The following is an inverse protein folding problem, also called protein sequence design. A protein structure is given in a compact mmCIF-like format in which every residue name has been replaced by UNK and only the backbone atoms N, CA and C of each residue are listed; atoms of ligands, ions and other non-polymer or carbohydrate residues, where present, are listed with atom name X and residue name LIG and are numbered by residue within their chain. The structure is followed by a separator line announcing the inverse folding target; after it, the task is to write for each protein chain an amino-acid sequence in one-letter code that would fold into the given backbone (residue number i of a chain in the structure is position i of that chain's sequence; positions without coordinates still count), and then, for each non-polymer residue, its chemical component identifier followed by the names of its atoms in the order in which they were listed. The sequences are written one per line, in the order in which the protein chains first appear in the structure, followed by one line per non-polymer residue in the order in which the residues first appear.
data_IF_157230862564
#
_entry.id   IF_157230862564
#
_cell.length_a   1.000
_cell.length_b   1.000
_cell.length_c   1.000
_cell.angle_alpha   90.00
_cell.angle_beta   90.00
_cell.angle_gamma   90.00
#
_symmetry.space_group_name_H-M   'P 1'
#
loop_
_entity.id
_entity.type
_entity.pdbx_description
1 polymer ?
#
# COMPACT_ATOMS: atom_id res chain seq x y z
N UNK A 1 -10.30 11.94 18.13
CA UNK A 1 -10.24 10.46 18.02
C UNK A 1 -9.11 10.35 18.68
N UNK A 2 -8.60 9.00 19.50
CA UNK A 2 -7.46 8.98 20.21
C UNK A 2 -6.29 9.15 19.35
N UNK A 3 -5.33 9.83 19.69
CA UNK A 3 -3.80 9.99 19.09
C UNK A 3 -3.41 8.83 19.45
N UNK A 4 -2.04 8.57 18.37
CA UNK A 4 -1.34 7.47 18.57
C UNK A 4 -0.60 7.47 20.00
N UNK A 5 0.08 8.62 19.90
CA UNK A 5 0.78 8.60 21.34
C UNK A 5 -0.49 7.83 22.82
N UNK A 6 -1.52 8.55 22.49
CA UNK A 6 -2.38 8.08 23.33
C UNK A 6 -3.10 6.42 23.80
N UNK A 7 -2.58 5.56 22.61
CA UNK A 7 -3.01 4.23 22.61
C UNK A 7 -2.02 3.37 22.31
N UNK A 8 -0.96 3.74 21.86
CA UNK A 8 0.35 2.98 21.72
C UNK A 8 0.82 2.22 23.25
N UNK A 9 0.66 0.56 23.03
CA UNK A 9 1.16 -0.04 23.83
C UNK A 9 -0.19 -0.41 24.94
N UNK A 10 -1.22 0.36 24.68
CA UNK A 10 -2.45 0.08 25.84
C UNK A 10 -3.55 -0.84 25.21
N UNK A 11 -3.88 -1.56 26.31
CA UNK A 11 -5.04 -2.38 25.93
C UNK A 11 -5.85 -2.20 26.95
N UNK A 12 -7.22 -2.34 26.26
CA UNK A 12 -8.24 -2.23 27.01
C UNK A 12 -8.57 -3.91 27.49
N UNK A 13 -8.50 -3.63 29.06
CA UNK A 13 -8.66 -5.16 29.61
C UNK A 13 -10.31 -4.80 30.22
N UNK A 14 -11.17 -5.61 29.42
CA UNK A 14 -12.59 -5.40 29.96
C UNK A 14 -12.99 -5.88 30.96
N UNK A 15 -14.22 -5.18 32.20
CA UNK A 15 -13.80 -5.01 33.38
C UNK A 15 -14.93 -6.63 33.40
N UNK A 16 -14.44 -7.60 33.49
CA UNK A 16 -15.08 -8.93 34.09
C UNK A 16 -15.14 -8.86 35.39
N UNK A 17 -16.15 -8.45 35.67
CA UNK A 17 -16.15 -8.41 37.71
C UNK A 17 -16.37 -9.42 38.12
N UNK A 18 -15.41 -10.36 39.12
CA UNK A 18 -15.88 -11.67 39.63
C UNK A 18 -14.68 -12.47 39.11
N UNK A 19 -13.79 -12.71 38.91
CA UNK A 19 -12.74 -13.60 38.78
C UNK A 19 -11.20 -13.42 39.06
N UNK A 20 -10.86 -13.63 40.05
CA UNK A 20 -9.35 -13.77 40.78
C UNK A 20 -8.27 -15.43 40.94
N UNK A 21 -7.68 -14.82 39.05
CA UNK A 21 -6.98 -15.97 38.81
C UNK A 21 -5.86 -15.32 38.48
N UNK A 22 -5.73 -14.10 38.71
CA UNK A 22 -4.35 -13.78 38.91
C UNK A 22 -2.72 -13.78 37.92
N UNK A 23 -2.88 -12.77 36.48
CA UNK A 23 -1.68 -12.17 35.97
C UNK A 23 -1.60 -10.66 36.18
N UNK A 24 -1.19 -9.79 36.38
CA UNK A 24 -1.41 -8.44 36.84
C UNK A 24 -1.57 -7.57 35.56
N UNK A 25 -1.74 -7.87 34.86
CA UNK A 25 -2.55 -6.94 33.60
C UNK A 25 -2.69 -7.48 32.38
N UNK A 26 -3.60 -7.09 31.66
CA UNK A 26 -3.87 -7.57 30.21
C UNK A 26 -2.47 -8.77 29.70
N UNK A 27 -2.03 -9.52 28.68
CA UNK A 27 -1.16 -9.72 28.04
C UNK A 27 -1.93 -9.18 26.79
N UNK A 28 -1.37 -8.28 26.09
CA UNK A 28 -0.83 -7.64 25.20
C UNK A 28 -0.04 -9.09 24.23
N UNK A 29 -1.17 -9.11 23.46
CA UNK A 29 -0.82 -10.19 22.64
C UNK A 29 -0.45 -10.08 20.98
N UNK A 30 -0.13 -9.68 19.97
CA UNK A 30 -0.21 -9.60 18.91
C UNK A 30 0.03 -11.24 18.16
N UNK A 31 -1.18 -11.01 17.24
CA UNK A 31 -1.33 -12.10 16.47
C UNK A 31 -0.52 -12.48 15.32
N UNK A 32 -1.11 -13.38 14.49
CA UNK A 32 -0.21 -13.56 13.28
C UNK A 32 -0.58 -12.43 12.31
N UNK A 33 0.88 -12.43 11.65
CA UNK A 33 0.83 -10.78 10.79
C UNK A 33 0.49 -11.47 9.60
N UNK A 34 -0.61 -10.54 9.14
CA UNK A 34 -1.25 -11.02 7.95
C UNK A 34 -1.19 -9.97 6.92
N UNK A 35 -0.60 -8.57 7.98
CA UNK A 35 -1.00 -7.19 6.81
C UNK A 35 0.56 -6.68 6.74
N UNK A 36 1.03 -6.14 5.94
CA UNK A 36 2.05 -4.92 6.04
C UNK A 36 1.60 -3.95 5.29
N UNK A 37 2.56 -2.61 5.91
CA UNK A 37 2.41 -1.18 5.04
C UNK A 37 3.78 -0.61 4.45
N UNK A 38 4.05 -0.72 3.56
CA UNK A 38 5.13 -0.24 2.99
C UNK A 38 5.51 1.20 3.27
N UNK A 39 5.96 1.93 4.44
CA UNK A 39 6.43 3.10 4.22
C UNK A 39 7.78 3.52 3.62
N UNK A 40 7.52 4.70 3.10
CA UNK A 40 8.94 5.28 2.05
C UNK A 40 9.63 5.38 3.35
N UNK A 41 10.87 5.09 3.28
CA UNK A 41 12.48 4.55 4.00
C UNK A 41 12.69 6.00 4.84
N UNK A 42 12.86 5.98 6.08
CA UNK A 42 13.13 6.99 6.96
C UNK A 42 11.44 7.71 7.40
N UNK A 43 10.31 7.61 6.88
CA UNK A 43 9.02 8.54 6.98
C UNK A 43 8.77 7.77 8.64
N UNK A 44 9.01 9.37 9.10
CA UNK A 44 8.18 9.61 10.82
C UNK A 44 6.41 9.76 10.80
N UNK A 45 5.96 9.20 11.97
CA UNK A 45 4.54 9.36 11.96
C UNK A 45 4.91 10.08 13.22
N UNK A 46 4.40 11.64 13.59
CA UNK A 46 3.93 12.18 14.62
C UNK A 46 3.15 11.54 16.06
N UNK A 47 3.80 11.38 16.96
CA UNK A 47 2.74 10.90 18.54
C UNK A 47 1.68 11.46 18.43
N UNK A 48 1.37 12.77 17.76
CA UNK A 48 0.24 13.45 17.74
C UNK A 48 -0.98 13.24 16.92
N UNK A 49 -0.53 12.62 15.63
CA UNK A 49 -1.58 11.78 14.77
C UNK A 49 -2.54 10.94 15.27
N UNK A 50 -3.59 11.46 14.34
CA UNK A 50 -4.79 10.03 14.40
C UNK A 50 -4.96 9.30 13.70
N UNK A 51 -4.79 7.64 14.29
CA UNK A 51 -4.27 6.82 13.23
C UNK A 51 -5.22 6.24 12.69
N UNK A 52 -6.18 6.82 11.69
CA UNK A 52 -7.49 6.43 11.05
C UNK A 52 -7.34 5.95 9.49
N UNK A 53 -8.32 5.65 9.06
CA UNK A 53 -8.37 5.06 7.71
C UNK A 53 -8.56 6.38 7.03
N UNK A 54 -8.45 7.75 7.44
CA UNK A 54 -8.44 9.29 6.59
C UNK A 54 -7.26 9.12 6.64
N UNK A 55 -6.54 8.94 7.18
CA UNK A 55 -5.17 9.13 7.70
C UNK A 55 -4.11 8.56 6.67
N UNK A 56 -4.43 7.11 6.74
CA UNK A 56 -4.08 5.52 5.82
C UNK A 56 -4.02 6.63 4.19
N UNK A 57 -5.54 7.08 4.32
CA UNK A 57 -6.03 7.18 2.57
C UNK A 57 -5.24 8.34 2.16
N UNK A 58 -4.84 8.96 3.16
CA UNK A 58 -3.71 10.14 2.09
C UNK A 58 -2.60 9.88 2.01
N UNK A 59 -1.35 9.07 2.98
CA UNK A 59 -0.22 8.46 2.70
C UNK A 59 -0.72 7.35 1.67
N UNK A 60 -1.59 6.58 1.07
CA UNK A 60 -1.45 5.72 0.48
C UNK A 60 -1.82 6.76 -0.93
N UNK A 61 -3.13 7.61 -1.46
CA UNK A 61 -2.76 7.88 -2.38
C UNK A 61 -1.51 8.97 -3.06
N UNK A 62 -0.62 9.72 -1.27
CA UNK A 62 0.96 10.43 -2.11
C UNK A 62 1.69 9.02 -2.01
N UNK A 63 1.18 7.98 -2.47
CA UNK A 63 2.21 6.56 -2.65
C UNK A 63 3.65 6.88 -1.67
N UNK A 64 3.15 7.46 -0.09
CA UNK A 64 4.10 7.17 0.87
C UNK A 64 4.34 5.95 1.48
N UNK A 65 2.92 5.07 1.49
CA UNK A 65 2.45 4.03 2.00
C UNK A 65 1.95 3.19 1.13
N UNK A 66 1.97 2.09 0.71
CA UNK A 66 1.72 1.36 0.14
C UNK A 66 1.30 -0.23 0.89
N UNK A 67 -0.34 -0.52 0.91
CA UNK A 67 -0.64 -1.79 1.84
C UNK A 67 -0.63 -2.94 0.79
N UNK A 68 -0.07 -3.86 2.25
CA UNK A 68 -0.04 -5.31 1.40
C UNK A 68 -0.69 -6.13 2.43
N UNK A 69 -2.28 -6.27 2.40
CA UNK A 69 -3.45 -6.86 3.27
C UNK A 69 -3.62 -8.26 2.96
N UNK A 70 -4.77 -9.12 3.67
CA UNK A 70 -4.69 -9.85 3.89
C UNK A 70 -4.08 -10.78 2.88
N UNK A 71 -2.80 -11.30 4.00
CA UNK A 71 -1.96 -12.35 3.25
C UNK A 71 -2.86 -13.73 3.44
N UNK A 72 -2.97 -14.99 2.60
CA UNK A 72 -3.26 -15.80 2.99
C UNK A 72 -2.84 -16.85 3.85
N UNK A 73 -1.00 -16.62 4.07
CA UNK A 73 0.03 -17.15 4.92
C UNK A 73 0.98 -16.36 5.25
N UNK A 74 1.37 -16.67 6.69
CA UNK A 74 2.28 -16.24 7.23
C UNK A 74 3.62 -17.71 7.41
N UNK A 75 4.90 -17.31 7.22
CA UNK A 75 5.85 -17.88 7.31
C UNK A 75 6.98 -17.13 8.41
N UNK A 76 7.42 -17.40 9.38
CA UNK A 76 8.49 -16.92 10.13
C UNK A 76 10.10 -17.74 9.50
N UNK A 77 11.15 -17.07 9.07
CA UNK A 77 12.07 -16.64 8.48
C UNK A 77 13.27 -16.75 9.08
N UNK A 78 13.31 -15.65 10.18
CA UNK A 78 14.24 -15.19 10.88
C UNK A 78 15.36 -16.10 11.47
N UNK A 79 16.69 -15.60 11.37
CA UNK A 79 18.00 -16.09 11.47
C UNK A 79 18.00 -15.92 13.18
N UNK A 80 18.87 -17.55 13.59
CA UNK A 80 18.83 -17.29 14.72
C UNK A 80 20.53 -17.13 15.17
N UNK A 81 20.76 -16.48 16.68
CA UNK A 81 21.62 -16.29 16.80
C UNK A 81 22.77 -17.13 17.26
N UNK A 82 24.22 -16.68 16.02
CA UNK A 82 25.64 -17.23 16.08
C UNK A 82 26.42 -17.51 17.28
N UNK A 83 26.83 -18.35 18.60
CA UNK A 83 27.80 -18.14 19.00
C UNK A 83 29.23 -18.84 18.94
N UNK A 84 30.37 -17.83 19.13
CA UNK A 84 31.44 -18.11 19.10
C UNK A 84 32.19 -18.73 20.37
N UNK A 85 32.76 -19.78 20.34
CA UNK A 85 32.93 -20.54 22.06
C UNK A 85 34.69 -20.68 21.69
N UNK A 86 35.13 -19.95 22.49
CA UNK A 86 36.69 -19.31 23.00
C UNK A 86 37.41 -20.76 23.55
N UNK A 87 39.38 -20.68 23.52
CA UNK A 87 39.43 -22.15 23.64
C UNK A 87 39.45 -22.62 25.18
N UNK A 88 38.56 -21.60 26.08
CA UNK A 88 38.50 -21.92 27.79
C UNK A 88 36.79 -22.26 27.57
N UNK A 89 36.36 -22.62 26.56
CA UNK A 89 34.66 -23.02 26.64
C UNK A 89 34.03 -22.02 27.34
N UNK A 90 34.39 -20.89 26.95
CA UNK A 90 33.54 -19.68 27.31
C UNK A 90 32.74 -19.33 25.88
N UNK A 91 31.67 -19.37 25.66
CA UNK A 91 30.73 -18.73 24.39
C UNK A 91 30.69 -17.38 24.62
N UNK A 92 30.49 -16.95 23.24
CA UNK A 92 30.35 -15.12 23.11
C UNK A 92 29.79 -15.12 21.83
N UNK A 93 28.68 -14.59 22.11
CA UNK A 93 27.64 -13.87 21.25
C UNK A 93 28.45 -13.46 19.98
N UNK A 94 28.27 -13.85 18.63
CA UNK A 94 29.36 -13.45 17.85
C UNK A 94 28.61 -12.90 16.31
N UNK A 95 26.92 -12.96 16.09
CA UNK A 95 26.23 -12.50 15.28
C UNK A 95 24.13 -12.03 15.94
N UNK A 96 24.09 -11.96 15.80
CA UNK A 96 22.60 -11.37 15.98
C UNK A 96 21.62 -12.01 14.91
N UNK A 97 21.33 -12.82 14.95
CA UNK A 97 19.70 -12.99 14.15
C UNK A 97 19.19 -11.82 14.11
N UNK A 98 18.58 -11.85 12.91
CA UNK A 98 17.87 -10.80 11.96
C UNK A 98 16.19 -11.50 11.68
N UNK A 99 16.08 -10.61 11.92
CA UNK A 99 13.95 -11.15 11.63
C UNK A 99 13.99 -10.97 10.30
N UNK A 100 12.82 -11.84 10.12
CA UNK A 100 13.06 -12.39 8.31
C UNK A 100 11.52 -13.09 8.20
N UNK A 101 10.59 -12.48 7.75
CA UNK A 101 8.94 -12.73 7.22
C UNK A 101 8.60 -12.34 6.24
N UNK A 102 7.95 -13.81 5.83
CA UNK A 102 7.26 -14.05 4.20
C UNK A 102 5.95 -14.36 4.44
N UNK A 103 5.34 -13.38 3.78
CA UNK A 103 4.02 -13.21 3.36
C UNK A 103 3.51 -14.00 2.00
N UNK A 104 2.55 -14.65 1.62
CA UNK A 104 2.02 -15.79 1.02
C UNK A 104 0.52 -14.99 0.57
N UNK A 105 0.79 -14.72 -0.86
CA UNK A 105 -1.06 -14.07 -1.55
C UNK A 105 -1.22 -15.09 -2.31
N UNK A 106 -3.01 -14.99 -2.17
CA UNK A 106 -3.31 -15.94 -3.41
C UNK A 106 -4.43 -15.23 -4.10
N UNK A 107 -3.35 -14.17 -5.51
CA UNK A 107 -4.67 -13.27 -5.77
C UNK A 107 -4.24 -13.16 -6.99
N UNK A 108 -4.73 -12.21 -7.82
CA UNK A 108 -5.00 -12.36 -9.42
C UNK A 108 -3.63 -12.09 -9.93
N UNK A 109 -3.32 -12.00 -11.48
CA UNK A 109 -2.25 -11.90 -11.99
C UNK A 109 -1.77 -10.32 -12.31
N UNK A 110 -2.43 -9.50 -11.99
CA UNK A 110 -2.05 -8.13 -11.95
C UNK A 110 -1.37 -7.96 -10.66
N UNK A 111 -2.01 -8.24 -9.27
CA UNK A 111 -2.05 -8.06 -8.27
C UNK A 111 -0.34 -8.73 -7.89
N UNK A 112 -0.02 -9.74 -8.94
CA UNK A 112 1.85 -10.65 -8.72
C UNK A 112 2.58 -9.40 -9.47
N UNK A 113 2.18 -8.89 -10.63
CA UNK A 113 2.75 -7.91 -11.30
C UNK A 113 3.17 -6.83 -10.30
N UNK A 114 2.48 -6.29 -9.59
CA UNK A 114 2.79 -5.33 -8.74
C UNK A 114 3.80 -5.59 -7.85
N UNK A 115 3.22 -6.46 -7.05
CA UNK A 115 4.08 -7.14 -6.35
C UNK A 115 5.98 -7.62 -6.28
N UNK A 116 6.02 -7.76 -7.87
CA UNK A 116 7.10 -7.72 -8.73
C UNK A 116 8.17 -6.93 -8.17
N UNK A 117 7.44 -5.30 -8.67
CA UNK A 117 8.22 -4.48 -8.04
C UNK A 117 8.27 -4.14 -6.87
N UNK A 118 7.90 -4.84 -5.76
CA UNK A 118 8.45 -4.51 -4.42
C UNK A 118 10.17 -4.62 -4.28
N UNK A 119 10.64 -5.69 -4.73
CA UNK A 119 11.82 -6.54 -5.20
C UNK A 119 12.79 -5.35 -4.61
N UNK A 120 13.62 -4.81 -3.79
CA UNK A 120 14.13 -3.51 -3.63
C UNK A 120 15.37 -4.01 -2.12
N UNK A 121 16.58 -3.35 -1.93
CA UNK A 121 16.90 -3.49 -0.89
C UNK A 121 17.04 -1.91 0.00
N UNK A 122 16.89 -2.03 0.74
CA UNK A 122 16.41 -0.94 1.84
C UNK A 122 15.72 0.44 1.17
N UNK A 123 14.51 0.02 0.80
CA UNK A 123 14.12 0.98 0.37
C UNK A 123 12.59 1.96 0.93
N UNK A 124 12.09 0.80 1.52
CA UNK A 124 11.11 1.03 2.36
C UNK A 124 11.20 0.37 3.63
N UNK A 125 10.55 0.82 4.82
CA UNK A 125 10.05 0.49 6.04
C UNK A 125 8.85 0.09 6.34
N UNK A 126 8.34 -0.90 7.21
CA UNK A 126 7.41 -1.83 7.20
C UNK A 126 6.44 -1.54 8.73
N UNK A 127 5.14 -0.93 8.42
CA UNK A 127 4.00 -1.43 9.82
C UNK A 127 3.79 -2.86 9.64
N UNK A 128 3.70 -2.99 10.32
CA UNK A 128 3.09 -5.26 10.56
C UNK A 128 1.63 -4.86 10.89
N UNK A 129 0.45 -5.43 10.86
CA UNK A 129 -0.45 -5.88 11.25
C UNK A 129 -0.77 -7.48 11.11
N UNK A 130 -1.89 -7.80 12.25
CA UNK A 130 -2.57 -9.03 12.61
C UNK A 130 -3.59 -9.30 12.20
N UNK A 131 -3.33 -10.80 12.09
CA UNK A 131 -4.93 -10.87 11.78
C UNK A 131 -6.16 -10.74 12.33
N UNK A 132 -5.82 -10.05 13.93
CA UNK A 132 -6.96 -9.76 15.14
C UNK A 132 -7.01 -7.81 14.85
N UNK A 133 -6.73 -7.29 14.09
CA UNK A 133 -6.27 -5.71 13.58
C UNK A 133 -5.64 -5.05 14.60
N UNK A 134 -4.55 -5.79 15.31
CA UNK A 134 -3.73 -4.94 15.65
C UNK A 134 -2.56 -4.44 15.28
N UNK A 135 -2.24 -3.13 15.38
CA UNK A 135 -0.91 -2.89 14.21
C UNK A 135 0.48 -2.65 15.34
N UNK A 136 1.45 -3.00 14.91
CA UNK A 136 2.46 -2.99 15.52
C UNK A 136 3.88 -1.79 14.53
N UNK A 137 3.87 -0.84 15.33
CA UNK A 137 5.07 -0.14 14.94
C UNK A 137 6.48 0.05 15.53
N UNK A 138 7.34 0.88 14.78
CA UNK A 138 8.57 1.09 15.38
C UNK A 138 8.81 2.48 16.34
N UNK A 139 9.37 2.38 17.67
CA UNK A 139 9.27 4.06 17.97
C UNK A 139 10.56 4.50 17.66
N UNK A 140 10.35 5.66 17.18
CA UNK A 140 11.64 6.63 16.82
C UNK A 140 12.70 7.04 17.88
N UNK A 141 13.91 7.70 17.74
CA UNK A 141 14.95 7.72 18.72
C UNK A 141 14.40 8.78 19.66
N UNK A 142 13.17 9.95 19.37
CA UNK A 142 12.55 10.54 20.73
C UNK A 142 11.86 9.75 21.64
N UNK A 143 11.33 9.06 21.28
CA UNK A 143 10.22 8.08 22.02
C UNK A 143 8.84 8.43 22.09
N UNK A 144 8.61 9.73 21.45
CA UNK A 144 7.45 9.84 21.22
C UNK A 144 7.09 10.26 19.61
N UNK A 145 7.67 10.10 18.71
CA UNK A 145 7.09 9.39 17.73
C UNK A 145 7.27 7.99 17.08
N UNK A 146 6.56 8.11 16.18
CA UNK A 146 6.58 6.33 15.32
C UNK A 146 6.83 6.15 14.07
N UNK A 147 7.53 4.89 13.56
CA UNK A 147 7.69 4.86 11.99
C UNK A 147 7.63 3.23 11.76
N UNK A 148 8.17 2.82 10.56
CA UNK A 148 7.69 1.43 10.01
C UNK A 148 9.03 1.28 10.54
N UNK A 149 9.00 -0.37 11.20
CA UNK A 149 10.06 -1.63 11.02
C UNK A 149 11.35 -0.89 10.20
N UNK A 150 12.46 -0.72 10.33
CA UNK A 150 13.53 -0.51 9.32
C UNK A 150 13.83 -1.91 8.77
N UNK A 151 13.31 -1.80 7.42
CA UNK A 151 13.67 -3.14 6.33
C UNK A 151 14.85 -3.00 5.22
N UNK A 152 15.30 -4.00 5.60
CA UNK A 152 16.89 -4.50 4.20
C UNK A 152 15.84 -4.64 3.12
N UNK A 153 16.45 -5.90 3.14
CA UNK A 153 15.99 -6.93 1.78
C UNK A 153 14.56 -7.23 1.83
N UNK A 154 13.52 -6.96 0.73
CA UNK A 154 12.64 -7.08 0.29
C UNK A 154 12.57 -7.89 -1.24
N UNK A 155 12.11 -9.16 -1.10
CA UNK A 155 12.32 -10.10 -2.32
C UNK A 155 10.68 -10.53 -2.64
N UNK A 156 10.18 -10.63 -3.81
CA UNK A 156 9.43 -10.58 -4.46
C UNK A 156 9.43 -12.12 -4.63
N UNK A 157 8.93 -13.16 -4.54
CA UNK A 157 9.82 -14.72 -4.80
C UNK A 157 8.93 -14.86 -6.03
N UNK A 158 9.22 -16.16 -6.85
CA UNK A 158 8.30 -16.14 -8.31
C UNK A 158 6.86 -17.35 -7.78
N UNK A 159 6.14 -16.53 -8.38
CA UNK A 159 4.77 -16.61 -8.79
C UNK A 159 4.83 -18.90 -8.92
N UNK A 160 3.89 -19.04 -7.93
CA UNK A 160 3.64 -20.37 -7.96
C UNK A 160 2.76 -20.99 -9.02
N UNK A 161 2.54 -21.57 -9.87
CA UNK A 161 1.27 -22.31 -10.53
C UNK A 161 0.73 -22.81 -10.08
N UNK A 162 -0.62 -23.00 -10.31
CA UNK A 162 -1.22 -24.00 -9.80
C UNK A 162 -1.35 -25.57 -9.59
N UNK A 163 -1.44 -26.55 -8.77
CA UNK A 163 -1.13 -27.44 -9.16
C UNK A 163 -2.64 -28.42 -9.56
N UNK A 164 -2.80 -29.63 -10.41
CA UNK A 164 -4.10 -30.35 -10.12
C UNK A 164 -4.14 -30.93 -9.06
N UNK A 165 -5.13 -30.47 -8.46
CA UNK A 165 -5.71 -31.04 -6.89
C UNK A 165 -4.75 -30.50 -5.95
N UNK A 166 -3.99 -29.93 -6.09
CA UNK A 166 -3.33 -29.21 -4.85
C UNK A 166 -3.39 -27.58 -4.82
N UNK A 167 -2.62 -27.01 -4.13
CA UNK A 167 -1.88 -25.69 -3.78
C UNK A 167 -2.74 -24.71 -4.84
N UNK A 168 -3.43 -23.72 -4.10
CA UNK A 168 -3.92 -22.94 -5.52
C UNK A 168 -2.74 -21.57 -6.05
N UNK A 169 -2.45 -21.06 -7.00
CA UNK A 169 -1.33 -20.21 -7.64
C UNK A 169 -1.47 -19.23 -6.59
N UNK A 170 -0.16 -19.22 -6.08
CA UNK A 170 0.17 -17.94 -5.29
C UNK A 170 1.70 -17.42 -5.29
N UNK A 171 1.53 -16.27 -4.77
CA UNK A 171 3.29 -15.19 -4.75
C UNK A 171 3.32 -14.92 -3.20
N UNK A 172 4.70 -15.14 -2.75
CA UNK A 172 5.12 -14.36 -2.08
C UNK A 172 6.11 -13.54 -1.64
N UNK A 173 6.18 -12.96 -0.97
CA UNK A 173 7.07 -11.55 -0.61
C UNK A 173 7.84 -11.89 0.49
N UNK A 174 9.18 -11.70 0.46
CA UNK A 174 9.97 -12.02 1.80
C UNK A 174 10.60 -10.50 2.23
N UNK A 175 10.45 -9.66 3.52
CA UNK A 175 11.01 -8.85 4.24
C UNK A 175 11.79 -9.24 5.16
N UNK A 176 13.58 -8.71 5.06
CA UNK A 176 13.86 -8.52 6.05
C UNK A 176 14.33 -7.96 7.00
N UNK A 177 14.03 -7.57 8.37
CA UNK A 177 14.20 -6.26 8.92
C UNK A 177 15.92 -6.33 9.73
N UNK A 178 16.15 -4.86 9.91
CA UNK A 178 18.19 -4.84 9.89
C UNK A 178 18.13 -4.44 11.44
N UNK A 179 17.16 -4.38 12.46
CA UNK A 179 16.93 -3.25 13.48
C UNK A 179 16.63 -4.47 14.79
N UNK A 180 17.22 -5.42 15.21
CA UNK A 180 16.53 -5.92 16.18
C UNK A 180 16.38 -5.46 17.33
N UNK A 181 16.46 -3.93 17.38
CA UNK A 181 16.30 -3.70 18.80
C UNK A 181 14.85 -2.76 18.75
N UNK A 182 14.26 -2.79 17.66
CA UNK A 182 13.22 -2.16 17.10
C UNK A 182 12.10 -3.33 17.58
N UNK A 183 12.49 -4.99 17.12
CA UNK A 183 11.42 -5.94 17.50
C UNK A 183 11.77 -6.20 19.21
N UNK A 184 13.22 -6.55 19.93
CA UNK A 184 13.32 -6.74 21.41
C UNK A 184 13.01 -5.65 22.11
N UNK A 185 13.14 -4.29 22.28
CA UNK A 185 12.49 -2.96 22.96
C UNK A 185 11.60 -1.73 22.16
N UNK A 186 12.30 -1.58 21.19
CA UNK A 186 11.64 -0.32 20.35
C UNK A 186 10.38 -0.10 19.62
N UNK A 187 9.56 -0.98 20.19
CA UNK A 187 8.06 -0.98 19.56
C UNK A 187 7.00 -0.79 20.12
N UNK A 188 5.74 -0.49 19.70
CA UNK A 188 4.45 -0.44 20.06
C UNK A 188 3.72 -0.91 19.43
N UNK A 189 2.32 -1.40 20.20
CA UNK A 189 0.87 -1.98 19.73
C UNK A 189 -0.10 -1.21 19.66
N UNK A 190 -0.63 -1.31 18.19
CA UNK A 190 -1.74 -0.22 18.40
C UNK A 190 -3.00 -1.34 18.81
N UNK A 191 -3.77 -1.22 19.65
CA UNK A 191 -4.94 -2.48 19.69
C UNK A 191 -6.16 -1.80 18.76
N UNK A 192 -6.87 -3.07 18.19
CA UNK A 192 -8.20 -2.77 17.59
C UNK A 192 -9.00 -2.42 18.77
N UNK A 193 -9.31 -2.35 19.58
CA UNK A 193 -9.91 -2.15 20.68
C UNK A 193 -10.12 -0.49 20.57
N UNK A 194 -8.95 0.38 20.37
CA UNK A 194 -8.57 1.96 20.40
C UNK A 194 -8.70 2.33 18.71
N UNK A 195 -8.88 1.45 17.96
CA UNK A 195 -9.06 1.61 16.38
C UNK A 195 -10.69 1.98 16.25
N UNK A 196 -10.73 2.88 15.05
CA UNK A 196 -12.31 2.94 14.29
C UNK A 196 -12.63 2.04 13.40
N UNK A 197 -11.20 1.15 12.91
CA UNK A 197 -11.10 0.62 11.30
C UNK A 197 -10.22 -0.26 11.54
N UNK A 198 -10.71 -1.44 10.86
CA UNK A 198 -10.08 -2.85 10.67
C UNK A 198 -8.85 -2.67 9.29
N UNK A 199 -8.19 -3.83 9.54
CA UNK A 199 -7.24 -4.06 8.29
C UNK A 199 -7.57 -4.04 6.74
N UNK A 200 -8.81 -4.47 6.95
CA UNK A 200 -9.71 -5.09 5.38
C UNK A 200 -9.85 -3.62 4.56
N UNK A 201 -10.47 -2.29 5.69
CA UNK A 201 -10.60 -1.11 5.22
C UNK A 201 -9.53 -0.31 5.17
N UNK A 202 -8.27 -0.36 4.59
CA UNK A 202 -7.06 0.31 4.46
C UNK A 202 -7.34 0.29 2.94
N UNK A 203 -7.48 1.40 2.36
CA UNK A 203 -7.85 1.70 1.49
C UNK A 203 -6.27 1.21 0.28
N UNK A 204 -6.95 0.20 -0.61
CA UNK A 204 -5.43 -0.41 -2.04
C UNK A 204 -6.03 0.23 -3.09
N UNK A 205 -4.38 0.28 -4.29
CA UNK A 205 -4.47 1.35 -5.31
C UNK A 205 -5.02 0.48 -6.24
N UNK A 206 -5.95 0.57 -7.19
CA UNK A 206 -6.66 -0.66 -8.26
C UNK A 206 -5.79 0.24 -9.42
N UNK A 207 -4.98 -0.26 -10.50
CA UNK A 207 -4.76 0.06 -11.71
C UNK A 207 -5.72 0.30 -13.02
N UNK A 208 -5.59 1.01 -13.56
CA UNK A 208 -6.66 1.24 -14.32
C UNK A 208 -5.36 1.36 -15.46
N UNK A 209 -6.07 0.82 -16.71
CA UNK A 209 -5.84 1.24 -18.13
C UNK A 209 -6.20 2.04 -19.10
N UNK A 210 -6.02 3.34 -19.12
CA UNK A 210 -6.93 4.10 -19.94
C UNK A 210 -6.60 3.72 -21.14
N UNK A 211 -7.57 3.93 -23.00
CA UNK A 211 -7.35 4.04 -23.75
C UNK A 211 -7.97 5.14 -24.37
N UNK A 212 -7.43 5.81 -25.47
CA UNK A 212 -7.59 6.72 -26.32
C UNK A 212 -8.66 5.95 -27.59
N UNK A 213 -9.93 6.00 -27.32
CA UNK A 213 -10.82 5.76 -28.53
C UNK A 213 -10.62 6.28 -29.73
N UNK A 214 -10.13 6.21 -30.68
CA UNK A 214 -10.05 6.69 -32.19
C UNK A 214 -8.93 8.04 -31.92
N UNK A 215 -8.45 8.38 -33.19
CA UNK A 215 -7.19 9.70 -33.14
C UNK A 215 -8.08 10.60 -33.43
N UNK A 216 -8.01 11.96 -32.40
CA UNK A 216 -8.39 13.58 -32.56
C UNK A 216 -7.79 13.74 -33.70
N UNK A 217 -8.85 14.16 -34.91
CA UNK A 217 -8.83 15.08 -35.63
C UNK A 217 -8.48 16.38 -35.37
N UNK A 218 -7.90 17.03 -36.70
CA UNK A 218 -7.34 18.27 -36.46
C UNK A 218 -8.81 19.47 -36.16
N UNK A 219 -8.63 20.23 -35.25
CA UNK A 219 -9.38 21.14 -34.30
C UNK A 219 -10.62 20.31 -33.73
N UNK A 220 -10.55 19.43 -33.70
CA UNK A 220 -11.37 18.41 -32.46
C UNK A 220 -11.27 19.13 -31.03
N UNK A 221 -12.67 19.10 -30.69
CA UNK A 221 -12.67 19.75 -29.23
C UNK A 221 -12.94 19.25 -28.13
N UNK A 222 -12.74 17.13 -28.60
CA UNK A 222 -13.18 15.95 -27.33
C UNK A 222 -12.52 15.18 -27.61
N UNK A 223 -11.73 14.36 -27.00
CA UNK A 223 -11.09 13.37 -26.79
C UNK A 223 -11.88 12.21 -26.20
N UNK A 224 -11.90 10.78 -26.62
CA UNK A 224 -12.95 9.67 -26.04
C UNK A 224 -12.19 8.81 -25.32
N UNK A 225 -12.05 8.57 -24.44
CA UNK A 225 -11.39 7.75 -23.08
C UNK A 225 -12.27 6.40 -22.83
N UNK A 226 -11.67 5.39 -22.51
CA UNK A 226 -12.03 4.12 -22.38
C UNK A 226 -11.13 4.09 -21.10
N UNK A 227 -12.09 3.75 -19.72
CA UNK A 227 -11.49 3.40 -18.80
C UNK A 227 -11.70 1.83 -18.16
N UNK A 228 -10.84 0.62 -18.59
CA UNK A 228 -11.44 -0.48 -18.07
C UNK A 228 -9.99 -0.57 -16.53
N UNK A 229 -10.50 -1.43 -15.86
CA UNK A 229 -9.08 -1.98 -15.03
C UNK A 229 -8.33 -2.64 -15.30
N UNK A 230 -7.37 -2.80 -14.54
CA UNK A 230 -5.54 -3.54 -15.57
C UNK A 230 -5.90 -4.49 -15.32
N UNK A 231 -6.71 -5.19 -14.21
CA UNK A 231 -6.58 -6.40 -13.71
C UNK A 231 -7.08 -7.53 -14.80
N UNK A 232 -8.03 -7.16 -15.19
CA UNK A 232 -8.91 -7.67 -16.36
C UNK A 232 -9.29 -7.04 -17.59
N UNK A 233 -8.67 -5.70 -18.06
CA UNK A 233 -9.52 -4.88 -19.26
C UNK A 233 -10.55 -4.97 -19.43
N UNK A 234 -11.40 -5.35 -19.26
CA UNK A 234 -12.82 -5.33 -19.65
C UNK A 234 -13.70 -4.51 -18.44
N UNK A 235 -13.80 -4.79 -17.01
CA UNK A 235 -14.45 -4.12 -16.23
C UNK A 235 -14.28 -2.69 -15.74
N UNK A 236 -15.61 -1.91 -16.62
CA UNK A 236 -15.56 -0.65 -16.54
C UNK A 236 -15.48 0.30 -15.51
N UNK A 237 -14.73 1.04 -15.33
CA UNK A 237 -14.31 1.98 -14.13
C UNK A 237 -15.42 3.31 -14.12
N UNK A 238 -16.50 3.53 -13.77
CA UNK A 238 -17.55 4.72 -13.14
C UNK A 238 -17.66 5.23 -12.52
N UNK A 239 -18.07 6.57 -12.36
CA UNK A 239 -18.13 8.09 -12.04
C UNK A 239 -16.86 8.59 -12.04
N UNK A 240 -15.95 8.82 -12.28
CA UNK A 240 -14.76 9.41 -12.70
C UNK A 240 -15.19 10.77 -13.45
N UNK A 241 -14.99 11.74 -12.95
CA UNK A 241 -14.60 13.55 -12.57
C UNK A 241 -13.99 14.16 -13.68
N UNK A 242 -13.94 15.52 -14.45
CA UNK A 242 -13.47 16.10 -15.06
C UNK A 242 -11.98 16.43 -14.54
N UNK A 243 -12.01 16.95 -12.90
CA UNK A 243 -10.88 16.98 -12.14
C UNK A 243 -10.23 15.49 -11.71
N UNK A 244 -10.61 14.57 -11.98
CA UNK A 244 -9.77 13.13 -12.24
C UNK A 244 -9.20 12.90 -13.11
N UNK A 245 -9.13 13.87 -13.96
CA UNK A 245 -8.43 13.81 -15.62
C UNK A 245 -7.30 14.67 -15.35
N UNK A 246 -5.73 14.38 -16.05
CA UNK A 246 -5.54 15.24 -16.41
C UNK A 246 -4.59 15.15 -17.80
N UNK A 247 -4.98 15.89 -18.94
CA UNK A 247 -4.76 16.17 -20.32
C UNK A 247 -3.29 16.65 -20.54
N UNK A 248 -2.27 16.35 -20.64
CA UNK A 248 -1.09 17.41 -21.74
C UNK A 248 -1.45 17.18 -23.17
N UNK A 249 -1.11 18.46 -24.29
CA UNK A 249 -1.05 18.88 -24.99
C UNK A 249 0.33 19.34 -25.34
N UNK A 250 1.32 18.47 -25.84
CA UNK A 250 2.55 19.25 -26.00
C UNK A 250 3.23 18.93 -25.16
N UNK A 251 2.83 18.20 -23.65
CA UNK A 251 3.37 18.40 -22.64
C UNK A 251 2.80 19.86 -21.61
N UNK A 252 2.22 20.41 -22.18
CA UNK A 252 1.35 21.65 -21.51
C UNK A 252 0.18 21.05 -20.66
N UNK A 253 0.09 20.93 -19.48
CA UNK A 253 -1.19 20.62 -18.83
C UNK A 253 -2.36 21.34 -19.09
N UNK A 254 -3.41 20.42 -19.40
CA UNK A 254 -4.44 21.21 -19.57
C UNK A 254 -5.79 20.32 -19.14
N UNK A 255 -6.58 20.93 -17.90
CA UNK A 255 -7.81 20.20 -17.74
C UNK A 255 -8.77 20.47 -18.27
N UNK A 256 -9.95 19.18 -18.82
CA UNK A 256 -10.96 19.48 -19.23
C UNK A 256 -11.68 20.21 -18.61
N UNK A 257 -12.69 21.19 -19.56
CA UNK A 257 -13.39 21.37 -19.36
C UNK A 257 -15.04 20.71 -18.82
N UNK A 258 -15.41 19.73 -19.38
CA UNK A 258 -16.21 18.76 -19.00
C UNK A 258 -15.70 17.58 -19.03
N UNK A 259 -15.99 16.32 -18.63
CA UNK A 259 -15.97 14.89 -18.73
C UNK A 259 -17.39 14.55 -18.38
N UNK A 260 -17.81 13.64 -19.95
CA UNK A 260 -19.17 13.13 -19.74
C UNK A 260 -18.72 11.29 -20.43
N UNK A 261 -19.42 10.79 -18.82
CA UNK A 261 -19.57 9.14 -19.21
C UNK A 261 -20.30 8.54 -19.92
N UNK A 262 -20.28 8.18 -21.33
CA UNK A 262 -21.18 7.39 -22.05
C UNK A 262 -20.57 6.77 -23.23
N UNK A 263 -20.76 5.34 -23.10
CA UNK A 263 -21.27 4.38 -21.81
C UNK A 263 -20.63 4.01 -20.75
N UNK A 264 -20.99 3.67 -19.74
CA UNK A 264 -20.56 3.38 -18.50
C UNK A 264 -18.97 2.99 -18.80
N UNK A 265 -17.62 3.27 -18.18
CA UNK A 265 -16.71 3.32 -18.52
C UNK A 265 -15.93 3.97 -20.02
N UNK A 266 -16.65 4.58 -20.52
CA UNK A 266 -16.20 5.67 -21.67
C UNK A 266 -16.36 6.99 -21.38
N UNK A 267 -15.45 7.90 -21.25
CA UNK A 267 -15.04 9.41 -20.79
C UNK A 267 -14.95 10.16 -22.15
N UNK A 268 -15.82 10.89 -22.52
CA UNK A 268 -15.81 12.14 -23.47
C UNK A 268 -15.47 13.29 -22.79
N UNK A 269 -14.22 13.71 -22.95
CA UNK A 269 -13.57 14.68 -22.47
C UNK A 269 -13.25 16.26 -23.04
N UNK A 270 -13.74 17.25 -22.96
CA UNK A 270 -14.07 18.18 -23.82
C UNK A 270 -12.71 19.33 -23.53
N UNK A 271 -11.82 19.86 -24.43
CA UNK A 271 -10.64 20.54 -24.59
C UNK A 271 -10.56 21.34 -25.13
N UNK A 272 -9.81 22.10 -25.34
CA UNK A 272 -9.46 23.03 -26.23
C UNK A 272 -9.06 22.36 -27.67
N UNK A 273 -9.63 23.41 -28.69
CA UNK A 273 -9.73 22.96 -29.88
C UNK A 273 -7.76 22.23 -31.12
N UNK A 274 -7.60 21.21 -30.77
CA UNK A 274 -6.00 20.26 -31.38
C UNK A 274 -5.78 21.07 -32.39
N UNK A 275 -4.34 21.07 -32.75
CA UNK A 275 -3.59 21.26 -34.04
C UNK A 275 -2.90 20.51 -34.35
N UNK A 276 -2.69 19.59 -35.86
CA UNK A 276 -2.29 19.22 -36.21
C UNK A 276 -1.02 18.71 -35.90
N UNK A 277 -0.63 17.31 -35.36
CA UNK A 277 0.46 16.73 -34.86
C UNK A 277 0.88 17.08 -33.48
N UNK A 278 0.11 17.82 -32.80
CA UNK A 278 -0.21 17.47 -31.10
C UNK A 278 0.02 16.70 -30.69
N UNK A 279 1.05 16.36 -29.48
CA UNK A 279 0.96 15.42 -28.51
C UNK A 279 0.39 15.05 -27.50
N UNK A 280 -0.85 14.26 -27.18
CA UNK A 280 -2.33 14.12 -26.44
C UNK A 280 -1.68 13.23 -25.21
N UNK A 281 -1.78 13.44 -24.27
CA UNK A 281 -1.16 12.59 -23.03
C UNK A 281 -2.40 12.94 -21.90
N UNK A 282 -3.07 11.51 -21.73
CA UNK A 282 -3.92 11.30 -20.96
C UNK A 282 -3.82 10.62 -19.71
N UNK A 283 -4.03 10.93 -18.64
CA UNK A 283 -3.50 10.19 -17.13
C UNK A 283 -4.78 10.85 -16.07
N UNK A 284 -4.79 9.79 -14.97
CA UNK A 284 -5.72 10.27 -13.66
C UNK A 284 -4.45 11.35 -13.28
N UNK A 285 -5.79 12.04 -12.25
CA UNK A 285 -5.26 13.13 -11.89
C UNK A 285 -5.85 13.53 -11.08
N UNK A 286 -5.87 13.77 -9.51
CA UNK A 286 -6.25 14.67 -8.13
C UNK A 286 -6.04 15.84 -8.21
N UNK A 287 -6.88 16.68 -8.36
CA UNK A 287 -6.38 18.28 -8.21
C UNK A 287 -6.21 18.47 -6.28
N UNK A 288 -7.29 17.90 -5.81
CA UNK A 288 -7.21 18.32 -4.12
C UNK A 288 -5.53 17.71 -3.53
N UNK A 289 -5.19 16.06 -3.72
CA UNK A 289 -3.78 16.06 -3.28
C UNK A 289 -3.24 15.55 -4.82
N UNK A 290 -2.30 16.57 -5.21
CA UNK A 290 -1.65 17.08 -6.47
C UNK A 290 -0.76 15.62 -6.94
N UNK A 291 -1.35 14.12 -7.64
CA UNK A 291 -0.53 13.40 -7.27
C UNK A 291 -2.11 12.47 -8.85
N UNK A 292 -1.30 11.13 -9.44
CA UNK A 292 -1.96 10.78 -10.23
C UNK A 292 -3.67 9.57 -9.37
N UNK A 293 -3.46 9.40 -8.44
CA UNK A 293 -4.32 9.12 -7.40
C UNK A 293 -5.51 9.39 -7.37
N UNK A 294 -6.26 8.96 -8.12
CA UNK A 294 -8.19 9.59 -8.17
C UNK A 294 -8.75 8.66 -7.09
N UNK A 295 -9.96 9.41 -6.71
CA UNK A 295 -10.51 8.35 -5.20
C UNK A 295 -12.20 8.46 -5.81
N UNK A 296 -12.52 7.11 -6.45
CA UNK A 296 -14.07 7.59 -6.60
C UNK A 296 -15.30 6.51 -6.01
N UNK A 297 -15.89 7.10 -4.95
CA UNK A 297 -16.74 5.80 -4.62
C UNK A 297 -16.19 5.43 -3.31
N UNK A 298 -15.25 6.13 -2.66
CA UNK A 298 -14.14 5.13 -1.82
C UNK A 298 -12.93 4.48 -2.18
N UNK A 299 -12.97 4.15 -3.79
CA UNK A 299 -12.05 3.36 -4.47
C UNK A 299 -10.97 3.98 -4.79
N UNK A 300 -9.92 3.56 -4.44
CA UNK A 300 -8.49 4.46 -5.24
C UNK A 300 -7.77 3.54 -6.49
N UNK A 301 -7.62 4.70 -7.77
CA UNK A 301 -7.44 4.38 -8.78
C UNK A 301 -6.38 4.96 -9.36
N UNK A 302 -5.46 4.36 -9.82
CA UNK A 302 -4.12 5.04 -10.39
C UNK A 302 -4.03 4.34 -12.16
N UNK A 303 -3.98 5.45 -13.05
CA UNK A 303 -3.61 5.06 -14.60
C UNK A 303 -2.62 5.25 -14.80
N UNK A 304 -2.05 4.32 -15.67
CA UNK A 304 -0.64 4.23 -16.69
C UNK A 304 -1.01 5.76 -17.77
N UNK A 305 0.00 6.30 -17.46
CA UNK A 305 0.00 7.43 -18.42
C UNK A 305 0.03 6.87 -20.40
N UNK A 306 -0.89 7.32 -20.97
CA UNK A 306 -1.21 7.14 -22.58
C UNK A 306 -1.21 8.16 -23.34
N UNK A 307 -0.61 8.05 -24.16
CA UNK A 307 -0.22 9.01 -25.77
C UNK A 307 -1.24 8.47 -26.66
N UNK A 308 -1.18 9.78 -27.45
CA UNK A 308 -1.34 9.77 -29.01
C UNK A 308 -1.19 10.92 -29.70
N UNK A 309 -0.76 10.73 -31.14
CA UNK A 309 -0.79 12.05 -31.97
C UNK A 309 -2.13 12.65 -32.78
N UNK A 310 -2.04 13.49 -33.09
CA UNK A 310 -3.60 14.19 -33.08
C UNK A 310 -3.18 13.78 -34.92
N UNK A 311 -4.29 13.26 -36.07
CA UNK A 311 -4.18 13.08 -36.90
C UNK A 311 -3.92 14.65 -38.24
N UNK A 312 -3.03 14.30 -39.11
CA UNK A 312 -3.07 15.50 -39.92
C UNK A 312 -4.12 14.79 -41.45
N UNK A 313 -4.87 15.70 -41.60
CA UNK A 313 -6.37 15.92 -42.11
C UNK A 313 -5.60 15.33 -43.55
#
# INVERSE_FOLDING_TARGET
MSKIIDIAGKKDCGNATGINTGVLGCLSLFGTPLHLIALQKGFIIPGDTEFNKAYLETLVQAGTAIPLIDAAAFEDLSSEDTMSTNAGGQERLNLLGLPKYKLMFEEGHEFYREIAKFTSYKSYDFIIGDEAGNWMLATANNGEDFKGFTAGQVVAEMRKTKVQGGDPESKSITVQFLDRLQWDRNYAILHQDFLDFVPQEVPTINGIDLKIIGIPAEAATTIVVEAPLASDEVTPVIGLIKEDFQVTINGTAETPTDAVESPNGTYTLTITALVALDVITVNTWNTTVPNSVVNSNDVLYRARAIDTVVAIA
#
